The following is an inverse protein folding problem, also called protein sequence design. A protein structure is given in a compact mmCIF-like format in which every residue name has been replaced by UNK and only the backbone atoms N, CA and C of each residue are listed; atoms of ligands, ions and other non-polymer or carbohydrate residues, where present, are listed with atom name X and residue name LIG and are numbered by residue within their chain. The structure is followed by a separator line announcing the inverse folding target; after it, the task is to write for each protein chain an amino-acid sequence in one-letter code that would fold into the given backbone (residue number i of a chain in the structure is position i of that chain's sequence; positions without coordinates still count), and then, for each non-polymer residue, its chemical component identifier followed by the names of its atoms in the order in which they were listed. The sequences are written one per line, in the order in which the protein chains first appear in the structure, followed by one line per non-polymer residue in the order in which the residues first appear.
data_IF_124859481070
#
_entry.id   IF_124859481070
#
_cell.length_a   1.000
_cell.length_b   1.000
_cell.length_c   1.000
_cell.angle_alpha   90.00
_cell.angle_beta   90.00
_cell.angle_gamma   90.00
#
_symmetry.space_group_name_H-M   'P 1'
#
loop_
_entity.id
_entity.type
_entity.pdbx_description
1 polymer ?
#
# COMPACT_ATOMS: atom_id res chain seq x y z
N UNK A 1 -5.63 -3.23 20.09
CA UNK A 1 -5.85 -1.96 19.39
C UNK A 1 -5.46 -0.59 18.92
N UNK A 2 -4.98 -0.90 17.80
CA UNK A 2 -4.15 -0.21 16.45
C UNK A 2 -4.68 1.51 15.87
N UNK A 3 -3.55 1.96 16.19
CA UNK A 3 -3.92 3.54 15.48
C UNK A 3 -3.63 3.29 13.78
N UNK A 4 -4.22 3.88 12.87
CA UNK A 4 -3.84 4.17 11.37
C UNK A 4 -2.40 4.47 10.79
N UNK A 5 -1.39 4.68 12.05
CA UNK A 5 -0.01 4.52 11.58
C UNK A 5 0.21 3.33 11.84
N UNK A 6 -0.46 2.09 12.21
CA UNK A 6 0.18 0.72 12.05
C UNK A 6 0.46 0.74 14.19
N UNK A 7 0.84 1.56 14.45
CA UNK A 7 1.44 1.21 16.17
C UNK A 7 0.13 1.11 17.04
N UNK A 8 0.68 0.04 17.38
CA UNK A 8 0.14 -0.85 18.83
C UNK A 8 -0.40 0.24 19.80
N UNK A 9 -1.52 0.81 20.24
CA UNK A 9 -2.01 2.09 20.96
C UNK A 9 -2.30 1.32 22.23
N UNK A 10 -2.86 0.23 22.41
CA UNK A 10 -3.27 -0.54 24.06
C UNK A 10 -3.93 -2.29 23.65
N UNK A 11 -3.45 -2.90 24.47
CA UNK A 11 -3.80 -4.50 24.59
C UNK A 11 -4.69 -4.43 25.80
N UNK A 12 -5.83 -5.32 26.01
CA UNK A 12 -6.66 -5.05 26.68
C UNK A 12 -5.81 -6.30 28.18
N UNK A 13 -6.36 -5.40 29.52
CA UNK A 13 -5.33 -5.83 30.55
C UNK A 13 -3.97 -6.27 30.43
N UNK A 14 -3.28 -5.19 29.73
CA UNK A 14 -1.94 -5.24 29.60
C UNK A 14 -1.11 -5.51 30.55
N UNK A 15 -1.28 -5.22 31.62
CA UNK A 15 -0.30 -5.11 33.07
C UNK A 15 -0.68 -6.14 33.78
N UNK A 16 -2.24 -6.98 34.16
CA UNK A 16 -2.43 -7.59 34.66
C UNK A 16 -2.26 -9.43 33.88
N UNK A 17 -2.05 -9.30 32.80
CA UNK A 17 -1.65 -10.50 31.79
C UNK A 17 -0.64 -10.23 30.97
N UNK A 18 0.22 -9.35 30.46
CA UNK A 18 1.22 -9.09 29.55
C UNK A 18 2.42 -8.72 30.83
N UNK A 19 1.97 -7.85 31.39
CA UNK A 19 2.92 -6.82 32.50
C UNK A 19 3.66 -5.91 32.04
N UNK A 20 3.88 -5.13 32.88
CA UNK A 20 5.08 -3.71 32.27
C UNK A 20 5.89 -3.49 31.69
N UNK A 21 6.32 -5.37 31.51
CA UNK A 21 7.73 -5.35 30.46
C UNK A 21 7.36 -5.58 28.66
N UNK A 22 5.55 -5.64 28.55
CA UNK A 22 5.58 -6.10 27.34
C UNK A 22 5.42 -4.34 26.83
N UNK A 23 6.51 -4.72 25.74
CA UNK A 23 6.72 -3.34 24.59
C UNK A 23 5.93 -3.23 23.52
N UNK A 24 5.01 -2.23 23.43
CA UNK A 24 4.23 -2.37 22.70
C UNK A 24 4.90 -1.84 20.92
N UNK A 25 6.14 -1.23 21.15
CA UNK A 25 6.75 -0.98 20.03
C UNK A 25 7.18 -1.88 19.13
N UNK A 26 7.36 -2.98 19.58
CA UNK A 26 7.85 -4.37 19.30
C UNK A 26 6.47 -4.93 17.96
N UNK A 27 5.22 -4.66 18.50
CA UNK A 27 4.43 -5.34 18.23
C UNK A 27 3.47 -4.14 17.29
N UNK A 28 3.92 -3.71 16.52
CA UNK A 28 3.14 -2.54 15.50
C UNK A 28 2.73 -3.66 13.99
N UNK A 29 1.80 -3.02 13.40
CA UNK A 29 0.99 -3.83 12.11
C UNK A 29 2.56 -4.04 11.34
N UNK A 30 2.85 -5.21 10.34
CA UNK A 30 3.82 -5.57 9.72
C UNK A 30 3.80 -4.30 7.96
N UNK A 31 4.33 -3.12 8.42
CA UNK A 31 4.41 -2.29 6.80
C UNK A 31 4.54 -2.57 5.80
N UNK A 32 4.17 -2.16 4.65
CA UNK A 32 4.30 -2.63 3.01
C UNK A 32 5.99 -2.10 2.83
N UNK A 33 6.92 -3.07 2.91
CA UNK A 33 8.26 -2.44 2.74
C UNK A 33 8.40 -1.30 1.80
N UNK A 34 8.04 -1.09 0.93
CA UNK A 34 8.58 -0.31 0.09
C UNK A 34 6.68 0.29 -0.26
N UNK A 35 6.38 1.61 0.06
CA UNK A 35 4.69 2.39 -0.41
C UNK A 35 5.02 3.71 -1.29
N UNK A 36 5.05 3.88 -2.85
CA UNK A 36 5.40 4.65 -3.19
C UNK A 36 4.33 4.99 -4.19
N UNK A 37 4.21 6.62 -4.52
CA UNK A 37 3.02 7.29 -5.31
C UNK A 37 3.70 7.53 -6.50
N UNK A 38 2.63 7.03 -7.61
CA UNK A 38 3.38 7.61 -9.01
C UNK A 38 1.95 8.49 -9.38
N UNK A 39 1.90 9.88 -9.72
CA UNK A 39 0.76 10.40 -10.26
C UNK A 39 -0.67 10.59 -9.61
N UNK A 40 -0.89 10.33 -8.00
CA UNK A 40 -2.12 9.29 -7.83
C UNK A 40 -2.24 8.17 -7.44
N UNK A 41 -1.58 7.56 -8.15
CA UNK A 41 -1.81 5.83 -8.34
C UNK A 41 -0.72 5.27 -7.10
N UNK A 42 -0.86 4.52 -6.09
CA UNK A 42 -0.20 4.19 -5.07
C UNK A 42 0.12 2.66 -5.41
N UNK A 43 1.64 2.22 -5.37
CA UNK A 43 1.82 0.91 -5.21
C UNK A 43 2.42 0.51 -4.03
N UNK A 44 2.57 -1.01 -3.89
CA UNK A 44 3.11 -1.34 -2.35
C UNK A 44 4.30 -2.46 -3.24
N UNK A 45 5.52 -2.41 -2.45
CA UNK A 45 6.64 -3.66 -2.96
C UNK A 45 6.81 -4.31 -2.09
N UNK A 46 6.88 -5.90 -1.98
CA UNK A 46 7.43 -6.49 -0.81
C UNK A 46 8.84 -7.25 -0.67
N UNK A 47 9.78 -6.78 -1.54
CA UNK A 47 10.83 -6.80 -1.38
C UNK A 47 11.74 -4.77 -1.07
N UNK A 48 12.39 -5.12 -0.24
CA UNK A 48 12.90 -3.67 0.28
C UNK A 48 14.17 -2.79 -0.36
N UNK A 49 14.12 -4.37 -0.84
CA UNK A 49 15.82 -4.01 -1.93
C UNK A 49 15.19 -4.05 -3.69
N UNK A 50 13.93 -3.55 -3.84
CA UNK A 50 13.50 -3.04 -5.11
C UNK A 50 13.68 -2.25 -5.45
N UNK A 51 14.13 -1.84 -6.96
CA UNK A 51 14.26 -0.21 -7.20
C UNK A 51 13.12 0.56 -6.93
N UNK A 52 13.32 2.03 -7.14
CA UNK A 52 12.89 2.85 -6.96
C UNK A 52 11.60 2.92 -7.82
N UNK A 53 9.72 2.94 -7.56
CA UNK A 53 8.95 2.93 -8.42
C UNK A 53 9.05 3.60 -9.78
N UNK A 54 9.71 4.70 -9.80
CA UNK A 54 10.00 5.75 -11.18
C UNK A 54 11.26 4.99 -12.06
N UNK A 55 11.76 3.70 -11.24
CA UNK A 55 12.61 3.87 -12.35
C UNK A 55 11.98 1.79 -12.55
N UNK A 56 11.37 1.22 -11.94
CA UNK A 56 10.70 -0.04 -12.59
C UNK A 56 10.20 0.28 -13.34
N UNK A 57 9.22 1.73 -13.44
CA UNK A 57 8.44 1.98 -14.77
C UNK A 57 9.26 2.61 -15.74
N UNK A 58 9.95 2.84 -15.66
CA UNK A 58 11.06 3.07 -16.69
C UNK A 58 10.46 4.36 -17.80
N UNK A 59 10.55 4.02 -18.98
CA UNK A 59 9.70 4.63 -19.78
C UNK A 59 8.43 4.59 -19.86
N UNK A 60 7.71 3.48 -19.25
CA UNK A 60 6.09 3.73 -19.18
C UNK A 60 6.00 4.95 -18.17
N UNK A 61 6.40 5.29 -17.51
CA UNK A 61 6.34 6.32 -16.23
C UNK A 61 5.97 7.70 -17.16
N UNK A 62 6.38 8.05 -18.72
CA UNK A 62 6.11 8.90 -19.65
C UNK A 62 4.73 9.11 -19.89
N UNK A 63 4.40 7.63 -20.40
CA UNK A 63 2.85 7.51 -20.76
C UNK A 63 2.15 7.58 -19.89
N UNK A 64 2.16 7.40 -18.61
CA UNK A 64 1.43 7.38 -17.44
C UNK A 64 0.98 8.94 -17.28
N UNK A 65 2.19 9.95 -17.22
CA UNK A 65 1.75 11.07 -17.36
C UNK A 65 1.18 11.59 -18.41
N UNK A 66 0.87 10.92 -19.13
CA UNK A 66 -0.27 11.42 -20.11
C UNK A 66 -1.58 11.19 -19.70
N UNK A 67 -1.53 10.41 -18.94
CA UNK A 67 -2.67 9.83 -18.34
C UNK A 67 -3.26 10.71 -16.93
N UNK A 68 -2.16 10.43 -16.12
CA UNK A 68 -2.36 10.92 -14.72
C UNK A 68 -2.26 12.36 -14.75
N UNK A 69 -1.73 13.15 -15.44
CA UNK A 69 -0.97 14.84 -15.25
C UNK A 69 -1.56 15.64 -16.38
N UNK A 70 -2.92 15.18 -16.55
CA UNK A 70 -2.99 15.95 -17.96
C UNK A 70 -3.96 17.53 -17.10
N UNK A 71 -4.33 17.42 -15.80
CA UNK A 71 -4.54 18.75 -15.49
C UNK A 71 -3.72 18.54 -13.89
N UNK A 72 -3.93 20.29 -13.57
CA UNK A 72 -3.37 20.32 -12.38
C UNK A 72 -4.21 19.86 -10.83
N UNK A 73 -5.49 19.50 -11.45
CA UNK A 73 -5.88 18.61 -10.07
C UNK A 73 -5.71 17.40 -10.33
N UNK A 74 -5.14 15.86 -11.06
CA UNK A 74 -4.77 15.12 -10.91
C UNK A 74 -5.95 14.30 -11.41
N UNK A 75 -5.96 12.92 -10.82
CA UNK A 75 -6.94 12.01 -11.13
C UNK A 75 -7.59 11.78 -10.04
N UNK A 76 -9.10 11.62 -10.29
CA UNK A 76 -10.43 11.11 -9.01
C UNK A 76 -11.03 9.72 -9.47
N UNK A 77 -10.94 9.15 -8.79
CA UNK A 77 -11.63 7.50 -8.44
C UNK A 77 -13.01 8.26 -8.10
N UNK A 78 -14.13 7.53 -9.54
CA UNK A 78 -15.60 7.81 -9.20
C UNK A 78 -16.28 6.14 -8.50
N UNK A 79 -16.71 6.40 -7.20
CA UNK A 79 -17.27 5.55 -7.03
C UNK A 79 -16.33 4.22 -6.76
N UNK A 80 -17.11 3.43 -6.17
CA UNK A 80 -16.27 1.87 -5.67
C UNK A 80 -15.94 0.98 -6.94
N UNK A 81 -15.07 0.41 -6.89
CA UNK A 81 -14.85 -0.72 -8.29
C UNK A 81 -15.48 -1.62 -8.31
N UNK A 82 -16.58 -2.10 -9.53
CA UNK A 82 -16.51 -3.21 -9.36
C UNK A 82 -15.57 -4.70 -9.15
N UNK A 83 -16.36 -5.91 -8.41
CA UNK A 83 -15.84 -6.90 -8.04
C UNK A 83 -16.38 -8.19 -8.11
N UNK A 84 -15.80 -9.20 -8.94
CA UNK A 84 -16.40 -10.48 -9.39
C UNK A 84 -15.44 -11.57 -8.83
N UNK A 85 -15.81 -12.62 -9.04
CA UNK A 85 -14.63 -13.37 -9.47
C UNK A 85 -15.08 -14.04 -10.50
N UNK A 86 -13.70 -14.51 -11.38
CA UNK A 86 -13.74 -15.22 -12.62
C UNK A 86 -12.67 -16.61 -12.41
N UNK A 87 -12.97 -18.09 -13.05
CA UNK A 87 -12.57 -18.77 -13.14
C UNK A 87 -11.37 -18.63 -14.58
N UNK A 88 -10.43 -18.03 -14.10
CA UNK A 88 -9.82 -17.78 -15.28
C UNK A 88 -8.17 -17.30 -14.57
N UNK A 89 -7.10 -17.78 -15.37
CA UNK A 89 -5.86 -17.15 -14.80
C UNK A 89 -5.57 -15.60 -14.96
N UNK A 90 -5.22 -15.05 -13.82
CA UNK A 90 -5.23 -13.38 -14.23
C UNK A 90 -4.15 -13.33 -14.61
N UNK A 91 -3.14 -13.63 -15.58
CA UNK A 91 -2.53 -13.90 -16.69
C UNK A 91 -3.15 -13.34 -17.73
N UNK A 92 -4.24 -14.12 -18.47
CA UNK A 92 -4.93 -13.91 -19.47
C UNK A 92 -5.73 -12.66 -19.62
N UNK A 93 -5.84 -11.77 -18.53
CA UNK A 93 -6.90 -10.32 -18.65
C UNK A 93 -5.37 -9.51 -18.39
N UNK A 94 -3.86 -9.52 -18.57
CA UNK A 94 -2.96 -9.04 -18.57
C UNK A 94 -2.00 -9.02 -20.03
N UNK A 95 -2.24 -10.13 -20.60
CA UNK A 95 -1.63 -10.21 -21.92
C UNK A 95 -2.54 -9.62 -23.26
#
# INVERSE_FOLDING_TARGET
TYRNTGTLAGVPAQDEVYGVEMDKDTWSLTPVPRLENYGGLIFGCLDEKAEPLVDYLGDMAWYLDLITKKTKGGLEVRGEPQRWIIESNWKLGSD
#
